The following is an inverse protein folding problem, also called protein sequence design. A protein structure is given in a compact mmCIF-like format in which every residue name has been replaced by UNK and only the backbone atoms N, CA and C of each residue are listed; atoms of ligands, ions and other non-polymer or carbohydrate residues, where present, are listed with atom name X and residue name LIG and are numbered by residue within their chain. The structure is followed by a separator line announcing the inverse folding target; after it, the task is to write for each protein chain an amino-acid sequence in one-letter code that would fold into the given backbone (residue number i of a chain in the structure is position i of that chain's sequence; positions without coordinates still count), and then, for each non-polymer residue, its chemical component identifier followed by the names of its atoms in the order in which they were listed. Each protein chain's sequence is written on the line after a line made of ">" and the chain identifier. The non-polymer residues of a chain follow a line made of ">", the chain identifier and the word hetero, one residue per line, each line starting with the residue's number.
data_IF_453626455811
#
_entry.id   IF_453626455811
#
_cell.length_a   1.000
_cell.length_b   1.000
_cell.length_c   1.000
_cell.angle_alpha   90.00
_cell.angle_beta   90.00
_cell.angle_gamma   90.00
#
_symmetry.space_group_name_H-M   'P 1'
#
loop_
_entity.id
_entity.type
_entity.pdbx_description
1 polymer ?
#
# COMPACT_ATOMS: atom_id res chain seq x y z
N UNK A 1 14.45 -7.13 -19.57
CA UNK A 1 13.89 -7.70 -17.91
C UNK A 1 14.08 -6.91 -17.00
N UNK A 2 12.90 -6.64 -16.31
CA UNK A 2 13.46 -5.65 -15.06
C UNK A 2 12.46 -6.48 -14.07
N UNK A 3 13.78 -6.31 -12.87
CA UNK A 3 13.06 -6.62 -11.13
C UNK A 3 12.77 -6.01 -10.89
N UNK A 4 11.99 -6.75 -9.71
CA UNK A 4 11.51 -5.69 -8.76
C UNK A 4 11.51 -6.43 -7.09
N UNK A 5 11.99 -6.42 -6.06
CA UNK A 5 12.05 -6.88 -4.81
C UNK A 5 10.99 -6.46 -4.29
N UNK A 6 9.80 -7.39 -4.32
CA UNK A 6 8.46 -7.58 -3.52
C UNK A 6 8.57 -8.29 -1.94
N UNK A 7 9.60 -8.61 -1.30
CA UNK A 7 10.23 -9.09 -0.09
C UNK A 7 8.86 -8.32 1.06
N UNK A 8 9.12 -6.80 1.17
CA UNK A 8 8.37 -6.25 1.54
C UNK A 8 7.31 -6.17 1.66
N UNK A 9 6.48 -6.89 0.86
CA UNK A 9 4.92 -6.91 0.39
C UNK A 9 4.34 -7.85 0.98
N UNK A 10 5.00 -9.03 1.60
CA UNK A 10 5.19 -10.22 2.07
C UNK A 10 3.68 -11.25 1.08
N UNK A 11 3.47 -11.29 -0.50
CA UNK A 11 2.24 -11.43 -1.03
C UNK A 11 2.26 -12.76 -0.84
N UNK A 12 1.26 -13.37 -0.08
CA UNK A 12 0.83 -14.46 -0.57
C UNK A 12 0.20 -15.35 -1.82
N UNK A 13 0.90 -16.72 -2.07
CA UNK A 13 0.62 -17.07 -3.10
C UNK A 13 -1.36 -17.14 -3.58
N UNK A 14 -2.01 -16.97 -2.53
CA UNK A 14 -3.45 -16.91 -3.05
C UNK A 14 -3.89 -15.67 -3.19
N UNK A 15 -3.16 -14.60 -2.74
CA UNK A 15 -3.43 -13.22 -3.15
C UNK A 15 -3.47 -13.19 -4.38
N UNK A 16 -1.78 -13.55 -4.76
CA UNK A 16 -1.32 -13.25 -6.77
C UNK A 16 -2.39 -13.62 -7.06
N UNK A 17 -2.72 -15.70 -6.64
CA UNK A 17 -3.99 -16.10 -7.74
C UNK A 17 -4.84 -15.54 -8.09
N UNK A 18 -5.91 -15.28 -6.69
CA UNK A 18 -6.85 -14.28 -6.72
C UNK A 18 -6.78 -12.60 -7.78
N UNK A 19 -5.62 -11.88 -7.76
CA UNK A 19 -5.27 -10.99 -8.82
C UNK A 19 -5.00 -11.44 -10.39
N UNK A 20 -4.96 -12.89 -10.59
CA UNK A 20 -4.83 -13.51 -11.49
C UNK A 20 -3.37 -14.14 -12.04
N UNK A 21 -2.55 -14.26 -11.24
CA UNK A 21 -1.42 -15.13 -11.34
C UNK A 21 -1.48 -16.81 -11.63
N UNK A 22 -1.05 -17.42 -12.48
CA UNK A 22 -1.35 -18.69 -12.71
C UNK A 22 0.19 -19.41 -12.66
N UNK A 23 0.15 -20.72 -12.09
CA UNK A 23 1.09 -21.73 -12.20
C UNK A 23 1.37 -21.86 -13.56
N UNK A 24 2.51 -21.76 -13.76
CA UNK A 24 3.81 -22.02 -14.91
C UNK A 24 4.66 -22.99 -14.38
N UNK A 25 5.27 -24.20 -14.95
CA UNK A 25 6.13 -24.60 -14.64
C UNK A 25 6.70 -24.71 -13.20
N UNK A 26 5.73 -24.87 -12.77
CA UNK A 26 6.03 -24.51 -10.99
C UNK A 26 6.09 -22.82 -10.38
N UNK A 27 5.67 -22.01 -11.68
CA UNK A 27 6.37 -20.45 -11.27
C UNK A 27 4.73 -19.61 -11.53
N UNK A 28 4.64 -18.46 -10.10
CA UNK A 28 3.33 -17.93 -10.37
C UNK A 28 3.39 -17.15 -11.77
N UNK A 29 2.86 -17.18 -12.86
CA UNK A 29 3.08 -16.15 -13.49
C UNK A 29 1.77 -15.20 -13.89
N UNK A 30 1.83 -14.23 -13.80
CA UNK A 30 0.83 -13.09 -14.77
C UNK A 30 1.07 -12.58 -15.87
N UNK A 31 0.25 -12.84 -16.95
CA UNK A 31 -0.08 -12.21 -18.36
C UNK A 31 -1.23 -11.51 -18.63
N UNK A 32 -0.55 -10.49 -18.88
CA UNK A 32 -1.92 -9.41 -19.83
C UNK A 32 -1.37 -8.90 -20.90
N UNK A 33 -2.05 -9.11 -22.23
CA UNK A 33 -2.12 -7.59 -23.26
C UNK A 33 -1.97 -6.56 -22.91
N UNK A 34 -1.02 -5.25 -22.88
CA UNK A 34 -1.21 -4.07 -23.40
C UNK A 34 -1.58 -3.32 -24.76
N UNK A 35 -1.70 -2.08 -24.75
CA UNK A 35 -1.52 -1.21 -25.88
C UNK A 35 -2.33 -1.73 -26.86
N UNK A 36 -3.27 -2.21 -27.12
CA UNK A 36 -4.46 -2.46 -28.02
C UNK A 36 -4.17 -3.85 -28.36
N UNK A 37 -3.87 -4.61 -27.30
CA UNK A 37 -3.21 -6.13 -27.58
C UNK A 37 -1.94 -6.41 -28.60
N UNK A 38 -0.88 -5.32 -29.08
CA UNK A 38 -0.21 -4.92 -29.67
C UNK A 38 1.19 -5.76 -29.05
N UNK A 39 1.16 -5.61 -27.34
CA UNK A 39 2.62 -5.98 -26.52
C UNK A 39 1.41 -6.88 -25.16
N UNK A 40 2.48 -7.95 -24.84
CA UNK A 40 2.07 -8.57 -23.67
C UNK A 40 3.05 -8.70 -22.79
N UNK A 41 2.60 -8.40 -21.48
CA UNK A 41 3.02 -7.81 -20.51
C UNK A 41 2.91 -9.59 -19.80
N UNK A 42 4.34 -10.15 -19.56
CA UNK A 42 4.31 -11.04 -18.52
C UNK A 42 5.23 -10.57 -17.02
N UNK A 43 4.57 -10.98 -15.53
CA UNK A 43 5.01 -11.20 -14.70
C UNK A 43 5.46 -12.42 -13.64
N UNK A 44 6.80 -12.66 -13.46
CA UNK A 44 6.77 -14.09 -12.62
C UNK A 44 7.69 -13.85 -11.51
N UNK A 45 6.96 -14.33 -10.63
CA UNK A 45 7.25 -14.62 -8.73
C UNK A 45 8.45 -15.41 -9.26
N UNK A 46 9.55 -14.59 -8.54
CA UNK A 46 11.01 -15.67 -8.94
C UNK A 46 11.45 -15.52 -7.55
N UNK A 47 11.50 -16.28 -6.63
CA UNK A 47 11.71 -16.16 -5.08
C UNK A 47 10.85 -14.98 -4.54
N UNK A 48 11.70 -14.02 -4.13
CA UNK A 48 11.13 -12.71 -3.39
C UNK A 48 10.69 -11.65 -4.35
N UNK A 49 11.32 -11.90 -5.97
CA UNK A 49 11.02 -10.89 -6.75
C UNK A 49 10.36 -10.82 -7.99
N UNK A 50 9.31 -10.04 -8.32
CA UNK A 50 8.96 -9.73 -9.77
C UNK A 50 10.11 -9.85 -11.03
N UNK A 51 10.19 -10.64 -11.36
CA UNK A 51 10.88 -10.57 -13.09
C UNK A 51 9.29 -10.18 -14.31
N UNK A 52 9.60 -9.09 -14.64
CA UNK A 52 8.70 -7.79 -15.86
C UNK A 52 9.52 -7.86 -16.90
N UNK A 53 8.77 -8.88 -17.90
CA UNK A 53 9.15 -8.88 -19.94
C UNK A 53 8.31 -8.29 -20.33
N UNK A 54 8.06 -7.85 -21.51
CA UNK A 54 7.43 -7.06 -22.21
C UNK A 54 7.67 -8.22 -23.53
N UNK A 55 6.83 -8.55 -24.51
CA UNK A 55 6.92 -9.07 -25.31
C UNK A 55 5.82 -8.44 -26.82
N UNK A 56 6.16 -7.76 -27.74
CA UNK A 56 6.37 -7.54 -29.22
C UNK A 56 5.19 -8.59 -29.63
N UNK A 57 4.06 -8.58 -29.81
CA UNK A 57 3.16 -9.60 -30.14
C UNK A 57 3.43 -9.71 -31.72
N UNK A 58 3.61 -8.65 -32.46
CA UNK A 58 3.62 -8.83 -33.59
C UNK A 58 5.21 -9.07 -34.47
N UNK A 59 6.47 -8.62 -33.92
CA UNK A 59 7.93 -9.24 -33.89
C UNK A 59 7.94 -10.69 -33.07
N UNK A 60 7.10 -11.33 -32.41
CA UNK A 60 6.91 -12.44 -31.64
C UNK A 60 8.43 -12.54 -30.65
N UNK A 61 8.79 -11.26 -30.21
CA UNK A 61 9.87 -11.15 -29.75
C UNK A 61 10.01 -10.41 -28.07
N UNK A 62 10.80 -10.14 -27.15
CA UNK A 62 10.83 -9.61 -26.25
C UNK A 62 11.17 -7.84 -26.54
N UNK A 63 10.64 -6.87 -25.94
CA UNK A 63 10.48 -5.57 -26.33
C UNK A 63 12.12 -5.02 -25.46
N UNK A 64 13.25 -5.13 -26.02
CA UNK A 64 14.20 -4.77 -25.08
C UNK A 64 14.12 -3.43 -24.34
N UNK A 65 13.58 -2.47 -25.22
CA UNK A 65 13.46 -0.99 -25.02
C UNK A 65 12.79 -1.15 -23.71
N UNK A 66 12.11 -2.07 -23.18
CA UNK A 66 11.03 -1.20 -21.71
C UNK A 66 12.85 -1.89 -20.56
N UNK A 67 13.28 -2.58 -20.80
CA UNK A 67 14.56 -2.73 -20.11
C UNK A 67 15.71 -1.73 -19.51
N UNK A 68 15.69 -0.40 -20.78
CA UNK A 68 16.69 0.03 -20.76
C UNK A 68 16.27 1.80 -19.97
N UNK A 69 16.72 1.72 -18.78
CA UNK A 69 16.23 2.79 -18.04
C UNK A 69 15.98 4.12 -18.41
N UNK A 70 16.80 4.73 -19.50
CA UNK A 70 17.35 5.56 -20.34
C UNK A 70 16.13 6.00 -21.61
N UNK A 71 15.77 5.04 -22.19
CA UNK A 71 14.97 4.84 -22.83
C UNK A 71 13.98 5.83 -23.13
N UNK A 72 13.21 6.54 -24.31
CA UNK A 72 13.10 7.32 -24.16
C UNK A 72 11.69 7.10 -25.46
N UNK A 73 10.16 7.47 -25.52
CA UNK A 73 9.63 6.93 -26.35
C UNK A 73 7.90 7.21 -26.65
N UNK A 74 7.29 7.39 -27.08
CA UNK A 74 5.54 7.04 -26.73
C UNK A 74 5.24 5.39 -26.28
N UNK A 75 5.59 4.77 -26.92
CA UNK A 75 5.46 3.25 -26.81
C UNK A 75 5.88 2.90 -25.60
N UNK A 76 7.65 2.84 -25.53
CA UNK A 76 8.00 2.66 -24.01
C UNK A 76 7.46 3.38 -23.05
N UNK A 77 6.69 4.70 -23.04
CA UNK A 77 6.41 5.60 -21.83
C UNK A 77 4.92 5.20 -21.57
N UNK A 78 4.29 4.67 -22.49
CA UNK A 78 3.14 4.04 -22.27
C UNK A 78 3.27 2.57 -21.97
N UNK A 79 4.04 1.77 -22.24
CA UNK A 79 4.42 0.58 -21.51
C UNK A 79 4.50 0.46 -20.10
N UNK A 80 5.28 1.34 -19.90
CA UNK A 80 6.11 1.75 -18.58
C UNK A 80 4.67 2.12 -17.36
N UNK A 81 3.75 3.23 -17.99
CA UNK A 81 2.88 3.79 -17.55
C UNK A 81 1.33 2.08 -17.17
N UNK A 82 1.22 1.27 -17.98
CA UNK A 82 0.36 0.24 -17.65
C UNK A 82 1.32 -0.59 -16.76
N UNK A 83 2.39 -1.11 -17.00
CA UNK A 83 3.24 -1.65 -15.93
C UNK A 83 3.11 -1.12 -14.36
N UNK A 84 3.40 -0.06 -14.48
CA UNK A 84 3.19 0.72 -13.54
C UNK A 84 1.59 0.40 -12.46
N UNK A 85 0.58 0.83 -13.74
CA UNK A 85 -0.87 0.24 -12.92
C UNK A 85 -0.99 -1.07 -12.21
N UNK A 86 -0.43 -1.74 -13.58
CA UNK A 86 -0.73 -3.53 -12.59
C UNK A 86 0.22 -3.62 -11.65
N UNK A 87 1.33 -3.03 -11.43
CA UNK A 87 1.69 -3.21 -10.02
C UNK A 87 1.38 -2.62 -8.99
N UNK A 88 0.97 -1.48 -9.02
CA UNK A 88 -0.08 -0.65 -8.04
C UNK A 88 -0.85 -1.58 -7.68
N UNK A 89 -1.59 -1.97 -8.61
CA UNK A 89 -2.95 -2.76 -8.03
C UNK A 89 -2.61 -3.91 -7.26
N UNK A 90 -1.18 -4.82 -7.76
CA UNK A 90 -0.71 -5.79 -6.81
C UNK A 90 -0.28 -5.73 -5.69
N UNK A 91 0.50 -4.56 -5.51
CA UNK A 91 0.70 -4.24 -4.24
C UNK A 91 0.00 -3.76 -3.73
N UNK A 92 -1.03 -3.02 -4.27
CA UNK A 92 -2.45 -2.61 -3.26
C UNK A 92 -3.45 -3.20 -2.85
N UNK A 93 -3.25 -4.38 -3.34
CA UNK A 93 -4.80 -5.87 -3.11
C UNK A 93 -4.08 -6.28 -1.17
N UNK A 94 -2.99 -5.55 -0.88
CA UNK A 94 -2.48 -6.04 0.14
C UNK A 94 -2.76 -5.04 1.51
N UNK A 95 -4.31 -4.04 1.50
CA UNK A 95 -4.73 -3.97 2.79
C UNK A 95 -5.91 -4.99 3.48
N UNK A 96 -4.95 -6.31 3.60
CA UNK A 96 -6.24 -7.31 4.48
C UNK A 96 -6.00 -6.56 5.72
N UNK A 97 -5.27 -5.93 6.12
CA UNK A 97 -4.44 -5.09 7.26
C UNK A 97 -5.87 -4.22 7.56
N UNK A 98 -5.78 -3.46 6.32
CA UNK A 98 -7.06 -2.04 6.29
C UNK A 98 -8.34 -3.19 6.77
N UNK A 99 -9.12 -3.95 6.05
CA UNK A 99 -9.99 -4.24 6.19
C UNK A 99 -10.20 -4.73 7.73
N UNK A 100 -9.07 -5.43 7.90
CA UNK A 100 -9.51 -6.26 8.97
C UNK A 100 -9.09 -5.49 10.72
N UNK A 101 -8.61 -4.67 10.54
CA UNK A 101 -8.40 -3.27 11.33
C UNK A 101 -10.06 -2.63 11.15
N UNK A 102 -10.35 -1.95 10.39
CA UNK A 102 -11.50 -1.78 10.16
C UNK A 102 -12.83 -2.73 11.25
N UNK A 103 -12.61 -4.07 10.60
CA UNK A 103 -13.41 -4.49 11.34
C UNK A 103 -13.21 -4.81 12.85
N UNK A 104 -11.87 -5.01 13.57
CA UNK A 104 -11.91 -4.70 14.64
C UNK A 104 -12.26 -3.81 15.29
N UNK A 105 -12.50 -2.27 14.69
CA UNK A 105 -12.33 -1.24 15.72
C UNK A 105 -14.16 -1.47 15.39
N UNK A 106 -15.03 -1.78 14.78
CA UNK A 106 -16.32 -1.57 14.41
C UNK A 106 -16.99 -2.43 15.90
N UNK A 107 -16.08 -3.40 16.12
CA UNK A 107 -16.33 -4.92 16.72
C UNK A 107 -16.40 -4.40 17.89
N UNK A 108 -15.25 -4.13 18.63
CA UNK A 108 -14.43 -3.61 19.71
C UNK A 108 -15.20 -2.18 20.43
N UNK A 109 -15.52 -1.36 19.85
CA UNK A 109 -15.62 0.19 19.81
C UNK A 109 -17.07 0.66 19.88
N UNK A 110 -17.57 -0.09 19.10
CA UNK A 110 -19.44 0.35 18.53
C UNK A 110 -19.02 1.90 17.86
N UNK A 111 -17.66 2.02 17.19
CA UNK A 111 -17.61 3.29 16.70
C UNK A 111 -18.16 4.08 15.87
N UNK A 112 -18.80 5.29 15.75
CA UNK A 112 -19.12 5.83 14.80
C UNK A 112 -17.66 6.61 13.34
N UNK A 113 -18.11 6.28 12.14
CA UNK A 113 -17.30 6.36 10.95
C UNK A 113 -18.23 7.65 10.57
N UNK A 114 -16.97 8.62 10.34
CA UNK A 114 -17.36 9.79 9.73
C UNK A 114 -16.21 10.17 8.90
N UNK A 115 -17.33 10.76 7.85
CA UNK A 115 -16.13 11.28 6.36
C UNK A 115 -16.34 12.82 6.51
N UNK A 116 -15.43 13.71 7.48
CA UNK A 116 -14.83 14.81 8.00
C UNK A 116 -15.04 15.67 6.83
N UNK A 117 -14.70 15.35 5.84
CA UNK A 117 -13.76 16.46 4.46
C UNK A 117 -14.80 16.20 3.17
N UNK A 118 -15.65 17.00 2.88
CA UNK A 118 -16.65 17.02 1.71
C UNK A 118 -15.46 16.82 -0.09
N UNK A 119 -14.21 17.28 0.52
CA UNK A 119 -13.52 17.20 -0.71
C UNK A 119 -12.55 16.02 -1.07
N UNK A 120 -12.74 15.62 0.25
CA UNK A 120 -12.04 14.13 0.00
C UNK A 120 -12.84 12.64 0.50
N UNK A 121 -13.57 12.42 0.82
CA UNK A 121 -14.81 11.40 0.84
C UNK A 121 -14.39 10.43 1.42
N UNK A 122 -13.00 9.85 0.59
CA UNK A 122 -12.48 8.42 1.22
C UNK A 122 -11.53 8.65 2.62
N UNK A 123 -11.60 9.53 3.31
CA UNK A 123 -10.87 10.44 4.54
C UNK A 123 -12.48 9.67 5.65
N UNK A 124 -11.89 8.41 6.15
CA UNK A 124 -12.31 8.13 7.41
C UNK A 124 -12.24 8.17 8.59
N UNK A 125 -12.67 8.88 9.29
CA UNK A 125 -12.71 9.41 10.83
C UNK A 125 -13.19 8.32 11.97
N UNK A 126 -12.66 7.77 13.14
CA UNK A 126 -12.99 7.04 13.90
C UNK A 126 -13.22 8.06 15.13
N UNK A 127 -14.72 8.35 15.75
CA UNK A 127 -15.05 8.90 16.51
C UNK A 127 -15.36 8.27 17.43
N UNK A 128 -15.04 8.92 19.08
CA UNK A 128 -15.49 8.38 20.60
C UNK A 128 -16.09 8.57 20.41
N UNK A 129 -17.63 7.75 21.92
CA UNK A 129 -18.56 8.61 22.34
C UNK A 129 -18.58 9.88 22.81
N UNK A 130 -17.21 10.24 23.49
CA UNK A 130 -16.86 11.78 23.61
C UNK A 130 -17.28 12.63 22.39
N UNK A 131 -17.15 12.25 21.29
CA UNK A 131 -17.42 13.28 20.36
C UNK A 131 -15.77 13.53 19.78
N UNK A 132 -14.46 12.56 20.32
CA UNK A 132 -13.78 12.98 19.80
C UNK A 132 -12.54 12.03 18.75
N UNK A 133 -12.09 12.54 17.87
CA UNK A 133 -11.11 11.48 17.02
C UNK A 133 -10.17 10.85 18.01
N UNK A 134 -9.92 9.46 17.49
CA UNK A 134 -9.00 8.80 18.29
C UNK A 134 -8.50 7.86 16.67
N UNK A 135 -8.77 7.62 15.66
CA UNK A 135 -8.19 7.31 14.28
C UNK A 135 -8.82 7.57 13.44
N UNK A 136 -7.60 8.38 11.83
CA UNK A 136 -8.01 8.94 11.07
C UNK A 136 -7.45 7.83 9.85
N UNK A 137 -8.47 7.62 9.07
CA UNK A 137 -7.55 6.12 7.96
C UNK A 137 -7.53 7.49 6.41
N UNK A 138 -6.73 7.35 5.68
CA UNK A 138 -6.77 7.79 4.32
C UNK A 138 -5.38 7.35 3.44
N UNK A 139 -5.21 8.00 2.12
CA UNK A 139 -4.10 6.91 1.54
C UNK A 139 -3.47 8.52 1.47
N UNK A 140 -1.70 8.06 0.78
CA UNK A 140 -1.15 8.96 1.02
C UNK A 140 -0.37 8.45 0.39
N UNK A 141 0.46 9.33 -0.70
CA UNK A 141 2.03 9.18 -1.40
C UNK A 141 2.91 8.75 -0.34
N UNK A 142 3.27 7.29 -0.79
CA UNK A 142 4.84 6.55 0.29
C UNK A 142 6.36 8.07 0.30
N UNK A 143 6.28 8.87 -0.82
CA UNK A 143 6.84 9.71 -0.64
C UNK A 143 6.77 10.87 0.45
N UNK A 144 5.31 11.01 0.61
CA UNK A 144 5.40 11.80 1.37
C UNK A 144 5.30 11.78 3.11
N UNK A 145 5.52 10.81 2.80
CA UNK A 145 6.19 10.14 4.45
C UNK A 145 7.31 9.85 4.55
N UNK A 146 8.41 9.37 3.76
CA UNK A 146 9.57 8.92 3.19
C UNK A 146 9.94 10.00 2.40
N UNK A 147 10.39 11.06 2.39
CA UNK A 147 11.21 11.72 1.71
C UNK A 147 12.18 11.33 0.30
N UNK A 148 13.27 10.99 0.73
CA UNK A 148 14.00 9.42 0.08
C UNK A 148 13.50 8.49 -0.43
N UNK A 149 12.37 8.40 -0.87
CA UNK A 149 11.64 6.72 -1.41
C UNK A 149 11.27 7.30 -2.63
N UNK A 150 12.02 6.07 -3.15
CA UNK A 150 12.01 5.80 -4.97
C UNK A 150 10.66 5.03 -5.14
N UNK A 151 9.79 5.18 -3.83
CA UNK A 151 8.18 4.74 -4.38
C UNK A 151 7.43 5.57 -4.14
N UNK A 152 6.72 5.58 -5.56
CA UNK A 152 5.64 6.51 -5.83
C UNK A 152 4.57 5.81 -5.77
N UNK A 153 3.68 5.50 -4.90
CA UNK A 153 2.97 4.38 -4.74
C UNK A 153 1.88 4.99 -3.40
N UNK A 154 0.84 5.18 -3.77
CA UNK A 154 -0.34 5.44 -2.56
C UNK A 154 -0.31 3.99 -1.29
N UNK A 155 -0.26 3.97 -0.28
CA UNK A 155 -0.07 3.52 0.70
C UNK A 155 -1.49 4.11 1.48
N UNK A 156 -1.93 3.07 2.06
CA UNK A 156 -3.19 3.13 3.46
C UNK A 156 -2.53 3.46 4.97
N UNK A 157 -2.54 4.65 5.29
CA UNK A 157 -2.00 4.85 6.92
C UNK A 157 -3.34 4.90 7.91
N UNK A 158 -3.43 4.74 9.25
CA UNK A 158 -3.84 5.53 9.77
C UNK A 158 -3.36 6.38 10.81
N UNK A 159 -3.89 7.31 10.84
CA UNK A 159 -2.98 8.51 11.81
C UNK A 159 -3.90 8.12 13.58
N UNK A 160 -3.13 7.74 14.02
CA UNK A 160 -3.35 7.69 15.84
C UNK A 160 -2.53 8.54 16.57
N UNK A 161 -3.19 8.58 18.32
CA UNK A 161 -3.30 9.73 18.76
C UNK A 161 -2.42 8.51 20.02
N UNK A 162 -1.05 9.68 20.17
CA UNK A 162 -0.07 8.56 21.18
C UNK A 162 0.09 9.53 22.75
N UNK A 163 0.92 8.69 23.30
CA UNK A 163 1.69 9.89 24.35
C UNK A 163 2.95 10.46 24.12
N UNK A 164 2.95 11.87 23.76
CA UNK A 164 3.74 12.86 23.29
C UNK A 164 5.10 12.21 24.03
N UNK A 165 5.76 12.17 24.89
CA UNK A 165 6.96 11.68 25.50
C UNK A 165 7.18 10.29 25.06
N UNK A 166 6.59 9.41 24.35
CA UNK A 166 6.75 8.48 23.45
C UNK A 166 6.54 8.46 22.00
N UNK A 167 6.24 9.41 21.65
CA UNK A 167 6.23 9.47 19.87
C UNK A 167 7.46 9.23 19.67
N UNK A 168 8.42 9.74 20.28
CA UNK A 168 9.84 9.60 19.26
C UNK A 168 10.52 8.09 19.55
N UNK A 169 10.09 7.79 20.27
CA UNK A 169 10.49 6.11 20.75
C UNK A 169 9.95 5.12 19.95
N UNK A 170 8.59 5.50 19.14
CA UNK A 170 7.72 4.34 18.43
C UNK A 170 8.16 4.83 17.28
N UNK A 171 8.62 5.72 16.37
CA UNK A 171 8.46 6.14 15.19
C UNK A 171 10.06 5.57 14.61
N UNK A 172 9.85 4.68 13.90
CA UNK A 172 10.68 3.55 13.02
C UNK A 172 11.15 4.02 11.53
N UNK A 173 10.69 5.00 11.02
CA UNK A 173 10.55 5.58 9.58
C UNK A 173 10.04 4.20 8.76
N UNK A 174 9.78 3.06 8.83
CA UNK A 174 9.45 1.89 8.21
C UNK A 174 7.99 1.99 7.92
N UNK A 175 7.61 1.57 9.00
CA UNK A 175 6.13 1.48 9.39
C UNK A 175 5.33 2.61 10.33
N UNK A 176 6.07 3.38 11.12
CA UNK A 176 5.53 4.58 11.92
C UNK A 176 6.29 5.54 11.61
N UNK A 177 5.45 6.33 11.14
CA UNK A 177 5.61 7.82 11.04
C UNK A 177 5.08 8.83 11.51
N UNK A 178 6.02 10.39 11.66
CA UNK A 178 5.55 11.88 12.26
C UNK A 178 4.03 11.55 11.32
N UNK A 179 3.16 12.29 12.51
CA UNK A 179 2.22 12.38 12.12
C UNK A 179 1.82 12.98 10.45
N UNK A 180 0.98 12.49 9.32
CA UNK A 180 0.97 13.07 8.62
C UNK A 180 -0.63 14.03 8.52
N UNK A 181 -0.21 15.60 8.17
CA UNK A 181 -1.65 16.42 8.16
C UNK A 181 -2.14 16.34 9.96
N UNK A 182 -1.16 15.93 10.66
CA UNK A 182 -1.56 16.10 12.17
C UNK A 182 -1.29 16.50 12.69
N UNK A 183 -1.10 17.07 14.25
CA UNK A 183 -0.33 17.30 15.39
C UNK A 183 0.82 16.12 15.54
N UNK A 184 1.86 16.21 15.00
CA UNK A 184 3.20 15.83 15.15
C UNK A 184 3.38 15.75 16.80
N UNK A 185 3.32 15.96 17.80
CA UNK A 185 3.20 16.56 19.16
C UNK A 185 2.04 14.85 19.78
N UNK A 186 1.48 14.79 19.29
CA UNK A 186 0.14 14.02 19.76
C UNK A 186 -0.27 12.87 18.88
N UNK A 187 0.21 12.89 17.63
CA UNK A 187 -0.01 11.71 16.97
C UNK A 187 1.36 11.15 15.80
N UNK A 188 0.74 9.79 15.73
CA UNK A 188 1.85 9.21 14.84
C UNK A 188 0.54 9.02 13.47
N UNK A 189 1.41 8.75 12.37
CA UNK A 189 0.92 8.06 10.92
C UNK A 189 1.60 6.39 11.54
N UNK A 190 0.27 5.67 11.17
CA UNK A 190 1.16 4.01 10.29
C UNK A 190 0.77 3.72 9.53
N UNK A 191 1.96 3.22 8.40
CA UNK A 191 1.47 2.76 7.27
C UNK A 191 0.63 0.89 7.78
N UNK A 192 -0.73 0.62 7.17
CA UNK A 192 -1.03 -0.21 7.27
C UNK A 192 -0.88 -1.34 5.90
N UNK A 193 0.17 -1.89 5.57
CA UNK A 193 0.91 -2.71 5.02
C UNK A 193 1.20 -4.12 5.54
N UNK A 194 1.90 -5.05 5.35
CA UNK A 194 1.62 -6.99 5.47
C UNK A 194 3.00 -6.60 6.38
N UNK A 195 4.00 -5.48 6.24
CA UNK A 195 5.60 -5.40 7.33
C UNK A 195 4.71 -5.02 8.55
N UNK A 196 3.61 -4.56 8.81
CA UNK A 196 3.41 -4.82 10.63
C UNK A 196 2.22 -5.20 11.12
N UNK A 197 3.07 -5.89 12.49
CA UNK A 197 2.28 -6.56 12.61
C UNK A 197 0.65 -5.94 13.38
N UNK A 198 -0.24 -6.79 13.04
CA UNK A 198 -1.55 -6.26 13.11
C UNK A 198 -2.07 -6.61 14.79
N UNK A 199 -1.77 -7.52 15.18
CA UNK A 199 -1.73 -7.26 17.11
C UNK A 199 -1.41 -6.10 17.59
N UNK A 200 -0.11 -5.69 17.22
CA UNK A 200 0.36 -4.10 17.76
C UNK A 200 -0.17 -2.58 16.79
N UNK A 201 -0.93 -3.16 15.88
CA UNK A 201 -1.71 -2.20 15.26
C UNK A 201 -3.03 -1.75 16.42
N UNK A 202 -3.34 -3.00 16.61
CA UNK A 202 -4.54 -2.96 17.63
C UNK A 202 -4.66 -2.63 18.93
N UNK A 203 -3.31 -2.64 19.21
CA UNK A 203 -2.98 -2.26 20.65
C UNK A 203 -2.60 -0.30 20.68
N UNK A 204 -1.80 -0.10 19.56
CA UNK A 204 -1.74 1.18 19.07
C UNK A 204 -3.22 2.24 19.12
N UNK A 205 -4.30 1.51 18.68
CA UNK A 205 -5.53 1.65 18.12
C UNK A 205 -5.78 1.95 19.75
N UNK A 206 -6.01 0.88 20.46
CA UNK A 206 -6.49 0.80 21.60
C UNK A 206 -5.81 1.96 22.59
N UNK A 207 -4.86 1.95 22.41
CA UNK A 207 -4.16 3.02 23.42
C UNK A 207 -4.53 4.55 22.72
N UNK A 208 -4.61 4.97 21.27
CA UNK A 208 -5.33 5.84 20.93
C UNK A 208 -6.79 6.28 21.67
N UNK A 209 -7.66 5.35 21.60
CA UNK A 209 -9.14 5.39 21.81
C UNK A 209 -9.44 5.55 23.55
N UNK A 210 -8.16 5.15 24.43
CA UNK A 210 -8.22 5.26 25.50
C UNK A 210 -7.77 6.59 25.96
N UNK A 211 -6.95 7.21 25.49
CA UNK A 211 -6.12 8.77 25.55
C UNK A 211 -7.26 10.01 25.37
N UNK A 212 -8.08 9.25 24.59
CA UNK A 212 -9.14 9.76 24.58
C UNK A 212 -10.68 10.06 25.23
N UNK A 213 -10.75 8.73 25.86
CA UNK A 213 -11.76 8.41 26.95
C UNK A 213 -11.76 9.08 28.25
N UNK A 214 -10.28 8.63 28.57
CA UNK A 214 -9.89 8.27 29.88
C UNK A 214 -9.60 10.12 30.47
N UNK A 215 -9.62 11.10 29.57
CA UNK A 215 -9.81 12.48 30.28
C UNK A 215 -10.80 13.27 30.53
#
# INVERSE_FOLDING_TARGET
>A
MKRINIEKYKLSEDILINFGFQFEDNILVFKRNILNDEFRMEIKLICTDFEIEIYDLDFNGVYSLFSVDNANGEIVTAIREEVKDVLEKILCLESVIYEDVLHYVKDQYNSTIVKPFKTNPDIKALVSPKGKWYALFLDVEYNKLKKDSLVDSKVKIVNLKHIPSKISTVIDNRNIFPAYHMNKNHWISVVLDNNIDIEYVKELIELSYNLVNNK
#
